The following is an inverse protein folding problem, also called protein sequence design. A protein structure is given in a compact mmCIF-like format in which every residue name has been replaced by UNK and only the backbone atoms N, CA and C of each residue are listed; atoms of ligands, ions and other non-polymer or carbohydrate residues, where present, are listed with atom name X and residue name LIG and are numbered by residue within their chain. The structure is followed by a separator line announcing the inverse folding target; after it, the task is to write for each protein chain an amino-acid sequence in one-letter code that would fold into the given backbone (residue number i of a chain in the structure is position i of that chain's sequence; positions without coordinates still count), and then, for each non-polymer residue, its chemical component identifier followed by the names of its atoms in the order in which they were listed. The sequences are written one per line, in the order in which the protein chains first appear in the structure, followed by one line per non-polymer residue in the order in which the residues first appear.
data_IF_342105575268
#
_entry.id   IF_342105575268
#
_cell.length_a   1.000
_cell.length_b   1.000
_cell.length_c   1.000
_cell.angle_alpha   90.00
_cell.angle_beta   90.00
_cell.angle_gamma   90.00
#
_symmetry.space_group_name_H-M   'P 1'
#
loop_
_entity.id
_entity.type
_entity.pdbx_description
1 polymer ?
#
# COMPACT_ATOMS: atom_id res chain seq x y z
N UNK A 1 -2.38 10.56 -12.47
CA UNK A 1 -1.43 10.31 -11.42
C UNK A 1 -1.49 8.85 -11.29
N UNK A 2 -0.70 8.03 -10.88
CA UNK A 2 -0.62 6.55 -10.89
C UNK A 2 -0.64 6.36 -9.18
N UNK A 3 -1.84 5.25 -9.57
CA UNK A 3 -2.42 4.84 -8.38
C UNK A 3 -2.35 3.37 -8.29
N UNK A 4 -1.00 2.86 -7.29
CA UNK A 4 -1.10 2.03 -6.65
C UNK A 4 -1.58 1.37 -5.83
N UNK A 5 -2.61 0.08 -6.06
CA UNK A 5 -3.80 -0.36 -5.33
C UNK A 5 -2.90 -1.78 -4.63
N UNK A 6 -3.11 -1.86 -3.32
CA UNK A 6 -2.84 -3.27 -2.60
C UNK A 6 -4.20 -3.55 -1.76
N UNK A 7 -4.46 -4.81 -2.32
CA UNK A 7 -5.79 -5.66 -1.63
C UNK A 7 -4.55 -6.55 -0.61
N UNK A 8 -4.97 -6.51 0.87
CA UNK A 8 -4.30 -6.91 1.93
C UNK A 8 -5.42 -7.66 2.92
N UNK A 9 -5.12 -8.94 3.61
CA UNK A 9 -5.91 -9.42 5.40
C UNK A 9 -4.52 -9.12 6.21
N UNK A 10 -5.06 -8.49 7.29
CA UNK A 10 -4.48 -8.12 8.47
C UNK A 10 -4.93 -9.77 9.53
N UNK A 11 -3.35 -10.29 9.67
CA UNK A 11 -3.15 -11.04 11.38
C UNK A 11 -3.34 -9.94 12.26
N UNK A 12 -4.20 -10.26 13.32
CA UNK A 12 -4.53 -9.88 14.72
C UNK A 12 -4.81 -8.39 14.73
N UNK A 13 -4.79 -7.62 15.40
CA UNK A 13 -5.24 -6.26 15.75
C UNK A 13 -5.39 -5.32 14.46
N UNK A 14 -6.32 -4.92 13.94
CA UNK A 14 -7.01 -3.68 12.56
C UNK A 14 -6.29 -2.27 12.76
N UNK A 15 -6.23 -1.96 14.41
CA UNK A 15 -5.99 -1.12 14.42
C UNK A 15 -4.61 -0.79 14.50
N UNK A 16 -3.97 -1.81 14.91
CA UNK A 16 -2.26 -1.79 15.30
C UNK A 16 -1.68 -2.10 13.84
N UNK A 17 -2.75 -2.73 12.80
CA UNK A 17 -2.06 -2.87 11.60
C UNK A 17 -2.35 -1.33 10.81
N UNK A 18 -3.32 -1.04 10.85
CA UNK A 18 -3.35 0.46 10.35
C UNK A 18 -2.67 1.91 10.73
N UNK A 19 -2.40 1.46 12.02
CA UNK A 19 -1.84 2.83 12.87
C UNK A 19 -0.33 2.65 12.57
N UNK A 20 0.75 1.28 12.51
CA UNK A 20 1.63 0.64 11.22
C UNK A 20 1.73 1.54 10.02
N UNK A 21 0.89 1.16 9.62
CA UNK A 21 0.83 1.28 7.96
C UNK A 21 1.27 2.74 7.44
N UNK A 22 0.08 3.43 7.85
CA UNK A 22 0.33 4.71 8.32
C UNK A 22 1.70 5.31 8.21
N UNK A 23 2.14 5.31 9.95
CA UNK A 23 3.55 5.39 9.99
C UNK A 23 4.88 4.97 8.80
N UNK A 24 4.07 4.12 7.87
CA UNK A 24 5.31 3.87 6.91
C UNK A 24 4.87 4.94 5.75
N UNK A 25 3.81 4.45 5.11
CA UNK A 25 3.25 5.58 3.93
C UNK A 25 3.26 7.11 4.42
N UNK A 26 3.42 7.69 5.50
CA UNK A 26 4.06 8.70 5.93
C UNK A 26 5.29 9.50 5.71
N UNK A 27 6.13 8.24 5.92
CA UNK A 27 7.74 8.04 6.01
C UNK A 27 8.11 7.97 4.38
N UNK A 28 7.13 7.85 3.02
CA UNK A 28 7.50 7.53 1.59
C UNK A 28 7.96 9.38 1.16
N UNK A 29 8.83 9.49 0.67
CA UNK A 29 9.26 11.04 0.35
C UNK A 29 8.01 11.59 -1.16
N UNK A 30 8.28 10.20 -1.95
CA UNK A 30 7.82 10.67 -3.11
C UNK A 30 6.14 10.02 -3.15
N UNK A 31 5.47 9.80 -2.22
CA UNK A 31 4.28 9.57 -1.99
C UNK A 31 3.20 10.16 -2.03
N UNK A 32 2.35 10.95 -3.01
CA UNK A 32 1.57 12.25 -2.84
C UNK A 32 0.95 11.85 -2.02
N UNK A 33 -0.31 10.83 -2.30
CA UNK A 33 -1.23 10.56 -0.81
C UNK A 33 -1.93 9.16 -1.15
N UNK A 34 -2.37 9.14 -0.17
CA UNK A 34 -2.59 7.34 0.04
C UNK A 34 -4.15 7.55 1.20
N UNK A 35 -4.79 6.38 0.53
CA UNK A 35 -5.82 6.14 1.57
C UNK A 35 -5.79 4.35 1.74
N UNK A 36 -6.76 4.21 3.32
CA UNK A 36 -6.51 2.78 3.36
C UNK A 36 -8.00 2.77 4.05
N UNK A 37 -8.68 1.86 3.03
CA UNK A 37 -10.59 1.62 3.44
C UNK A 37 -10.50 0.32 3.41
N UNK A 38 -11.30 -0.42 4.31
CA UNK A 38 -11.78 -1.86 5.07
C UNK A 38 -12.96 -2.18 4.39
N UNK A 39 -12.93 -3.42 3.62
CA UNK A 39 -14.89 -3.76 3.26
C UNK A 39 -15.49 -3.93 4.42
N UNK A 40 -17.18 -3.52 4.34
CA UNK A 40 -17.28 -3.11 5.23
C UNK A 40 -18.71 -4.77 4.91
N UNK A 41 -19.17 -4.96 6.07
CA UNK A 41 -20.58 -6.33 6.24
C UNK A 41 -20.36 -7.69 4.91
N UNK A 42 -18.72 -7.50 4.73
CA UNK A 42 -18.58 -8.27 3.44
C UNK A 42 -18.90 -8.05 2.69
N UNK A 43 -19.30 -6.98 2.11
CA UNK A 43 -19.81 -6.14 0.57
C UNK A 43 -18.61 -6.87 -0.23
N UNK A 44 -17.92 -7.45 -0.44
CA UNK A 44 -16.94 -8.24 -1.80
C UNK A 44 -17.79 -8.61 -2.76
N UNK A 45 -17.60 -8.70 -3.68
CA UNK A 45 -18.35 -9.90 -4.81
C UNK A 45 -17.42 -11.13 -5.76
N UNK A 46 -16.34 -10.39 -5.07
CA UNK A 46 -14.80 -11.77 -5.34
C UNK A 46 -14.28 -11.75 -4.13
N UNK A 47 -13.57 -13.13 -3.39
CA UNK A 47 -12.77 -13.39 -2.47
C UNK A 47 -11.58 -12.29 -2.17
N UNK A 48 -11.94 -11.04 -2.41
CA UNK A 48 -10.86 -10.06 -2.14
C UNK A 48 -10.37 -9.80 -0.87
N UNK A 49 -9.35 -9.20 -0.45
CA UNK A 49 -8.75 -9.33 0.82
C UNK A 49 -9.29 -7.84 1.68
N UNK A 50 -9.62 -8.29 2.99
CA UNK A 50 -10.70 -6.84 3.51
C UNK A 50 -10.10 -5.59 3.76
N UNK A 51 -8.90 -5.28 3.14
CA UNK A 51 -8.29 -4.36 3.36
C UNK A 51 -7.68 -3.64 1.88
N UNK A 52 -8.00 -2.88 1.29
CA UNK A 52 -7.64 -2.01 0.26
C UNK A 52 -7.03 -0.57 0.19
N UNK A 53 -5.59 -0.69 0.05
CA UNK A 53 -4.54 0.72 0.36
C UNK A 53 -3.85 0.98 -1.24
N UNK A 54 -4.78 2.49 -1.68
CA UNK A 54 -4.59 3.15 -2.60
C UNK A 54 -3.55 4.01 -2.27
N UNK A 55 -2.03 4.49 -3.26
CA UNK A 55 -1.24 5.37 -3.21
C UNK A 55 -1.55 5.73 -4.39
N UNK A 56 -1.02 7.21 -4.36
CA UNK A 56 -0.59 7.83 -5.48
C UNK A 56 0.48 8.57 -5.70
N UNK A 57 1.31 8.58 -6.45
CA UNK A 57 2.30 8.81 -7.27
C UNK A 57 2.42 9.52 -8.81
N UNK A 58 3.22 10.78 -8.58
CA UNK A 58 3.19 11.31 -9.71
C UNK A 58 3.68 11.05 -10.84
N UNK A 59 4.80 10.45 -11.05
CA UNK A 59 5.54 9.99 -11.82
C UNK A 59 5.78 8.26 -11.56
N UNK A 60 5.98 7.51 -12.59
CA UNK A 60 6.78 5.77 -12.62
C UNK A 60 7.90 5.88 -11.86
N UNK A 61 8.58 6.99 -11.76
CA UNK A 61 9.76 7.47 -11.06
C UNK A 61 9.92 7.46 -9.79
N UNK A 62 8.47 7.95 -9.42
CA UNK A 62 8.43 8.21 -7.83
C UNK A 62 8.17 6.98 -7.28
N UNK A 63 7.30 6.24 -8.05
CA UNK A 63 6.76 4.76 -7.44
C UNK A 63 8.38 4.16 -7.42
N UNK A 64 9.18 3.72 -8.71
CA UNK A 64 10.74 3.17 -8.48
C UNK A 64 11.21 3.48 -7.51
N UNK A 65 11.06 4.54 -7.59
CA UNK A 65 12.25 4.96 -6.15
C UNK A 65 11.48 5.22 -4.75
N UNK A 66 10.11 4.72 -4.62
CA UNK A 66 10.18 4.93 -2.91
C UNK A 66 10.06 3.07 -3.17
N UNK A 67 10.24 2.26 -4.22
CA UNK A 67 10.39 0.83 -3.99
C UNK A 67 11.29 0.83 -3.86
N UNK A 68 12.33 1.10 -4.64
CA UNK A 68 14.15 0.83 -4.13
C UNK A 68 14.70 1.52 -2.78
N UNK A 69 13.64 3.00 -2.24
CA UNK A 69 13.82 2.73 -0.86
C UNK A 69 13.51 2.39 0.01
N UNK A 70 12.71 1.32 -0.15
CA UNK A 70 11.87 0.48 0.95
C UNK A 70 12.37 -0.88 1.14
N UNK A 71 13.16 -1.49 0.05
CA UNK A 71 14.11 -2.80 -0.49
C UNK A 71 15.69 -2.59 -0.29
N UNK A 72 16.29 -1.10 -0.39
CA UNK A 72 17.68 -0.51 0.44
C UNK A 72 17.65 -0.32 1.84
N UNK A 73 16.88 -0.43 2.53
CA UNK A 73 16.50 -0.20 4.15
C UNK A 73 16.81 1.14 4.40
N UNK A 74 16.61 2.29 3.34
CA UNK A 74 17.51 3.51 3.47
C UNK A 74 16.37 4.36 4.96
N UNK A 75 17.08 4.26 5.79
CA UNK A 75 15.92 4.89 6.92
C UNK A 75 15.67 3.65 7.76
N UNK A 76 16.08 2.25 7.96
CA UNK A 76 15.27 1.86 9.00
C UNK A 76 14.06 1.62 8.32
N UNK A 77 13.79 1.43 6.99
CA UNK A 77 12.43 1.32 5.93
C UNK A 77 12.47 -0.26 6.02
N UNK A 78 13.06 -1.30 6.06
CA UNK A 78 12.91 -2.33 6.06
C UNK A 78 12.45 -3.00 7.25
N UNK A 79 12.80 -2.67 8.92
CA UNK A 79 12.20 -3.13 9.74
C UNK A 79 10.93 -3.04 9.72
N UNK A 80 10.25 -1.75 8.99
CA UNK A 80 8.33 -1.29 9.06
C UNK A 80 8.10 -2.66 7.63
N UNK A 81 8.52 -2.80 7.02
CA UNK A 81 8.46 -3.42 5.50
C UNK A 81 8.18 -4.75 6.33
N UNK A 82 9.19 -5.63 6.84
CA UNK A 82 9.12 -6.89 7.62
C UNK A 82 8.14 -6.85 8.27
N UNK A 83 7.64 -6.07 9.05
CA UNK A 83 6.49 -6.01 10.48
C UNK A 83 5.18 -6.16 9.00
N UNK A 84 5.06 -5.28 8.02
CA UNK A 84 4.32 -5.32 7.10
C UNK A 84 3.54 -6.57 6.48
N UNK A 85 5.03 -7.00 6.04
CA UNK A 85 5.06 -8.72 5.57
C UNK A 85 4.65 -9.77 6.96
N UNK A 86 5.03 -9.89 7.37
CA UNK A 86 4.84 -10.46 8.67
C UNK A 86 3.17 -10.34 9.52
N UNK A 87 2.71 -8.97 8.92
CA UNK A 87 1.27 -9.19 9.36
C UNK A 87 0.22 -9.16 8.09
N UNK A 88 0.43 -9.19 7.11
CA UNK A 88 -0.36 -9.70 5.71
C UNK A 88 -0.32 -11.02 4.99
N UNK A 89 -1.48 -11.87 5.20
CA UNK A 89 -1.13 -12.89 4.72
C UNK A 89 -0.57 -13.70 3.35
N UNK A 90 -0.53 -14.82 3.11
CA UNK A 90 -0.39 -15.04 1.37
C UNK A 90 -1.43 -14.76 0.85
N UNK A 91 -2.60 -13.96 0.93
CA UNK A 91 -3.44 -13.03 0.11
C UNK A 91 -3.20 -11.41 -0.06
N UNK A 92 -2.04 -11.36 -0.84
CA UNK A 92 -1.69 -9.81 -1.44
C UNK A 92 -1.71 -9.84 -2.44
N UNK A 93 -2.31 -8.62 -3.15
CA UNK A 93 -2.86 -8.43 -4.45
C UNK A 93 -2.64 -6.82 -4.84
N UNK A 94 -2.06 -6.92 -6.02
CA UNK A 94 -1.14 -5.58 -6.54
C UNK A 94 -1.69 -5.21 -7.78
N UNK A 95 -2.10 -3.85 -7.75
CA UNK A 95 -2.76 -3.24 -8.92
C UNK A 95 -2.07 -2.28 -9.44
N UNK A 96 -1.28 -1.65 -10.41
CA UNK A 96 -1.12 -0.40 -10.57
C UNK A 96 -1.94 0.13 -12.11
N UNK A 97 -2.77 1.12 -11.64
CA UNK A 97 -3.42 2.12 -12.54
C UNK A 97 -3.12 3.33 -12.75
N UNK A 98 -3.45 4.05 -13.86
CA UNK A 98 -3.27 5.21 -14.29
C UNK A 98 -4.96 6.05 -14.32
N UNK A 99 -4.80 7.00 -14.51
CA UNK A 99 -5.89 8.21 -15.54
C UNK A 99 -6.03 7.84 -16.69
N UNK A 100 -7.22 8.41 -16.79
CA UNK A 100 -7.55 7.82 -18.42
C UNK A 100 -8.56 8.97 -19.15
N UNK A 101 -8.22 9.53 -19.91
CA UNK A 101 -7.05 9.53 -20.91
C UNK A 101 -5.54 9.77 -20.03
N UNK A 102 -4.46 9.09 -20.96
CA UNK A 102 -3.04 9.18 -20.42
C UNK A 102 -3.22 10.89 -20.79
N UNK A 103 -1.95 11.63 -20.11
CA UNK A 103 -1.91 12.54 -21.32
C UNK A 103 -0.52 12.39 -21.98
N UNK A 104 -0.84 12.55 -23.04
CA UNK A 104 -0.05 12.09 -24.69
C UNK A 104 1.67 12.38 -23.84
#
# INVERSE_FOLDING_TARGET
MNIYTIYADCEGDPHVFVNNMRKFLDSLPTLHAYRITRCKLGFRSMDLPEFRIDMEFGTMQDLDDAMTHVVQNVDDIESKHVAFNSMVQDNIQHFLYRDWPDEI
#
